data_IF_475420365565
#
_entry.id   IF_475420365565
#
_cell.length_a   1.000
_cell.length_b   1.000
_cell.length_c   1.000
_cell.angle_alpha   90.00
_cell.angle_beta   90.00
_cell.angle_gamma   90.00
#
_symmetry.space_group_name_H-M   'P 1'
#
loop_
_entity.id
_entity.type
_entity.pdbx_description
1 polymer ?
#
# COMPACT_ATOMS: atom_id res chain seq x y z
N UNK A 1 0.86 7.32 -0.47
CA UNK A 1 0.89 6.98 1.23
C UNK A 1 1.92 7.22 1.82
N UNK A 2 2.04 7.71 2.63
CA UNK A 2 2.79 7.93 3.83
C UNK A 2 3.42 6.99 4.43
N UNK A 3 3.10 6.33 5.11
CA UNK A 3 3.63 5.24 6.03
C UNK A 3 2.77 3.46 5.75
N UNK A 4 3.42 2.62 5.66
CA UNK A 4 2.46 1.28 5.88
C UNK A 4 3.49 0.65 7.22
N UNK A 5 2.99 0.18 8.31
CA UNK A 5 3.44 -0.70 9.51
C UNK A 5 2.25 -1.41 9.59
N UNK A 6 2.55 -3.04 9.24
CA UNK A 6 2.36 -3.74 9.50
C UNK A 6 2.50 -4.48 11.38
N UNK A 7 0.69 -4.03 12.39
CA UNK A 7 1.08 -4.86 13.88
C UNK A 7 0.52 -5.75 13.77
N UNK A 8 0.16 -6.79 13.08
CA UNK A 8 -0.48 -8.34 13.48
C UNK A 8 -0.24 -8.95 12.12
N UNK A 9 0.41 -9.66 12.45
CA UNK A 9 0.66 -11.19 11.37
C UNK A 9 0.53 -12.34 11.76
N UNK A 10 -0.45 -13.20 11.06
CA UNK A 10 -1.04 -14.65 11.73
C UNK A 10 -0.65 -15.83 10.67
N UNK A 11 0.03 -15.63 9.94
CA UNK A 11 0.35 -16.23 8.69
C UNK A 11 1.79 -17.28 9.39
N UNK A 12 1.99 -18.29 8.62
CA UNK A 12 3.24 -19.63 9.16
C UNK A 12 4.54 -18.62 8.27
N UNK A 13 4.60 -17.68 7.54
CA UNK A 13 5.60 -17.57 6.54
C UNK A 13 5.23 -16.32 5.65
N UNK A 14 6.37 -15.35 5.55
CA UNK A 14 6.17 -14.24 4.67
C UNK A 14 6.51 -12.74 5.66
N UNK A 15 6.65 -13.18 7.26
CA UNK A 15 5.97 -12.58 8.63
C UNK A 15 7.48 -11.22 7.89
N UNK A 16 8.22 -11.35 7.35
CA UNK A 16 9.21 -10.23 7.01
C UNK A 16 8.52 -9.25 6.10
N UNK A 17 7.54 -9.42 5.86
CA UNK A 17 6.54 -7.93 4.92
C UNK A 17 6.45 -7.19 6.21
N UNK A 18 6.72 -7.08 7.28
CA UNK A 18 6.62 -6.11 8.50
C UNK A 18 8.14 -5.11 8.35
N UNK A 19 9.23 -5.57 7.91
CA UNK A 19 10.27 -4.77 7.89
C UNK A 19 10.40 -3.48 6.98
N UNK A 20 10.82 -2.49 7.78
CA UNK A 20 11.53 -1.66 6.73
C UNK A 20 11.68 -1.62 5.48
N UNK A 21 12.39 -2.37 5.09
CA UNK A 21 13.09 -2.55 3.39
C UNK A 21 11.99 -3.39 2.45
N UNK A 22 11.19 -3.47 2.99
CA UNK A 22 9.90 -4.22 2.48
C UNK A 22 8.97 -2.90 2.24
N UNK A 23 8.34 -2.33 3.55
CA UNK A 23 7.12 -1.23 4.32
C UNK A 23 7.65 0.54 3.55
N UNK A 24 9.11 0.55 3.11
CA UNK A 24 9.47 1.54 2.80
C UNK A 24 9.26 1.92 1.16
N UNK A 25 8.99 0.62 0.60
CA UNK A 25 8.72 1.01 -0.55
C UNK A 25 7.51 1.19 -1.32
N UNK A 26 6.89 1.45 -0.06
CA UNK A 26 5.34 2.15 -0.50
C UNK A 26 5.41 3.49 0.09
N UNK A 27 6.44 4.24 0.45
CA UNK A 27 6.33 5.56 0.87
C UNK A 27 6.07 6.78 -0.51
N UNK A 28 5.51 7.03 0.02
CA UNK A 28 5.30 8.23 -1.73
C UNK A 28 4.36 7.60 -2.94
N UNK A 29 3.89 6.40 -2.70
CA UNK A 29 3.58 5.47 -3.75
C UNK A 29 1.79 5.88 -3.92
N UNK A 30 1.59 6.18 -5.11
CA UNK A 30 0.29 6.44 -5.81
C UNK A 30 -0.19 5.24 -6.59
N UNK A 31 -1.28 5.56 -7.13
CA UNK A 31 -1.99 4.50 -8.28
C UNK A 31 -1.81 5.27 -9.91
N UNK A 32 -1.86 4.61 -10.74
CA UNK A 32 -2.62 4.90 -11.97
C UNK A 32 -3.74 5.12 -12.15
N UNK A 33 -4.39 5.33 -13.44
CA UNK A 33 -6.09 5.71 -13.64
C UNK A 33 -6.12 3.97 -13.97
N UNK A 34 -5.21 2.86 -13.81
CA UNK A 34 -5.58 1.90 -13.68
C UNK A 34 -5.94 1.11 -12.71
N UNK A 35 -5.64 1.92 -11.54
CA UNK A 35 -5.41 1.25 -10.24
C UNK A 35 -4.26 0.58 -10.13
N UNK A 36 -2.90 0.38 -10.67
CA UNK A 36 -1.42 0.07 -10.38
C UNK A 36 -0.89 0.99 -9.51
N UNK A 37 -0.15 0.41 -8.60
CA UNK A 37 1.46 1.27 -8.14
C UNK A 37 2.05 1.72 -9.02
N UNK A 38 1.99 3.25 -8.60
CA UNK A 38 2.98 3.93 -9.75
C UNK A 38 4.27 3.74 -9.92
N UNK A 39 4.60 2.53 -9.23
CA UNK A 39 6.43 2.26 -9.13
C UNK A 39 6.09 0.30 -8.81
N UNK A 40 7.28 0.23 -9.25
CA UNK A 40 7.54 -1.70 -8.69
C UNK A 40 7.71 -1.93 -7.32
N UNK A 41 7.35 -2.70 -6.38
CA UNK A 41 7.74 -3.66 -4.88
C UNK A 41 7.94 -4.52 -5.42
N UNK A 42 9.44 -4.73 -5.00
CA UNK A 42 10.25 -5.48 -4.90
C UNK A 42 9.79 -6.92 -4.06
N UNK A 43 9.65 -8.31 -4.41
CA UNK A 43 8.74 -9.11 -3.16
C UNK A 43 10.10 -9.97 -2.52
N UNK A 44 9.46 -10.53 -1.14
CA UNK A 44 9.99 -10.96 -0.47
C UNK A 44 10.23 -13.07 -1.05
N UNK A 45 11.28 -13.42 -1.10
CA UNK A 45 11.46 -14.99 -1.50
C UNK A 45 10.92 -15.77 -0.72
N UNK A 46 9.81 -16.51 -1.24
CA UNK A 46 9.07 -17.91 -0.43
C UNK A 46 8.14 -17.01 0.19
N UNK A 47 7.69 -16.07 0.48
CA UNK A 47 6.72 -14.99 0.75
C UNK A 47 5.55 -14.25 -0.35
N UNK A 48 5.22 -14.71 -1.64
CA UNK A 48 4.38 -14.30 -2.49
C UNK A 48 3.01 -14.22 -2.24
N UNK A 49 2.43 -14.46 -1.09
CA UNK A 49 0.98 -14.73 -1.03
C UNK A 49 1.05 -13.35 0.13
N UNK A 50 1.75 -13.49 1.41
CA UNK A 50 1.93 -12.13 1.89
C UNK A 50 2.30 -10.85 1.03
N UNK A 51 3.45 -10.82 0.23
CA UNK A 51 3.73 -9.67 -0.53
C UNK A 51 2.64 -9.53 -1.05
N UNK A 52 1.73 -10.07 -1.99
CA UNK A 52 0.19 -10.04 -2.84
C UNK A 52 -1.03 -9.31 -1.89
N UNK A 53 -0.74 -10.12 -0.43
CA UNK A 53 -1.63 -9.54 0.41
C UNK A 53 -1.66 -8.08 0.71
N UNK A 54 -0.17 -7.50 0.81
CA UNK A 54 -0.15 -5.89 1.95
C UNK A 54 0.18 -5.25 0.19
N UNK A 55 0.26 -5.42 -1.13
CA UNK A 55 0.20 -4.57 -2.34
C UNK A 55 -1.31 -4.71 -2.50
N UNK A 56 -2.07 -5.61 -2.53
CA UNK A 56 -3.73 -5.60 -2.76
C UNK A 56 -4.13 -4.31 -1.59
N UNK A 57 -4.01 -4.38 -0.43
CA UNK A 57 -4.07 -3.55 0.54
C UNK A 57 -3.66 -1.91 0.21
N UNK A 58 -2.25 -1.85 0.36
CA UNK A 58 -1.51 -0.11 -0.42
C UNK A 58 -2.39 0.35 -1.37
N UNK A 59 -3.00 -0.68 -2.53
CA UNK A 59 -3.42 -0.06 -3.42
C UNK A 59 -5.00 0.05 -3.52
N UNK A 60 -5.78 -0.37 -2.50
CA UNK A 60 -6.82 0.02 -1.96
C UNK A 60 -6.87 1.30 -1.23
N UNK A 61 -5.57 1.43 -0.28
CA UNK A 61 -6.03 2.82 0.96
C UNK A 61 -5.66 3.79 -0.39
N UNK A 62 -4.83 3.71 -1.32
CA UNK A 62 -4.07 4.77 -2.03
C UNK A 62 -5.39 5.28 -3.48
N UNK A 63 -6.28 4.02 -3.60
CA UNK A 63 -7.19 4.17 -4.22
C UNK A 63 -8.58 5.31 -3.71
N UNK A 64 -8.52 4.70 -2.44
CA UNK A 64 -9.63 5.49 -1.50
C UNK A 64 -9.31 7.13 -1.22
N UNK A 65 -8.08 6.38 -0.94
CA UNK A 65 -7.40 8.37 -0.84
C UNK A 65 -7.37 9.45 -2.28
N UNK A 66 -7.18 8.84 -2.88
CA UNK A 66 -8.01 9.60 -4.73
C UNK A 66 -9.34 9.74 -4.36
N UNK A 67 -10.38 8.67 -3.99
CA UNK A 67 -11.40 8.72 -4.49
C UNK A 67 -12.18 9.91 -3.18
N UNK A 68 -11.17 9.93 -1.58
CA UNK A 68 -11.57 10.60 -0.32
C UNK A 68 -10.77 12.26 -0.79
N UNK A 69 -10.33 12.34 -2.07
CA UNK A 69 -10.09 13.93 -2.54
C UNK A 69 -11.38 14.08 -3.17
N UNK A 70 -12.62 14.38 -2.55
CA UNK A 70 -13.62 15.18 -2.66
C UNK A 70 -14.11 16.33 -1.99
N UNK A 71 -14.37 17.47 -2.37
CA UNK A 71 -15.75 18.65 -1.85
C UNK A 71 -15.72 19.20 -0.76
N UNK A 72 -14.42 18.81 -0.19
CA UNK A 72 -14.20 19.95 1.41
C UNK A 72 -13.88 21.44 0.81
N UNK A 73 -13.22 21.67 -0.07
CA UNK A 73 -13.24 22.98 -0.63
C UNK A 73 -14.18 23.54 -1.49
N UNK A 74 -15.36 23.07 -2.00
CA UNK A 74 -16.11 23.47 -2.84
C UNK A 74 -17.08 24.57 -2.20
N UNK A 75 -17.35 24.68 -0.13
CA UNK A 75 -18.48 25.61 -0.09
C UNK A 75 -17.23 26.45 0.93
N UNK A 76 -16.35 26.75 0.22
CA UNK A 76 -15.95 27.75 0.92
C UNK A 76 -15.48 29.41 -0.32
N UNK A 77 -16.85 29.95 -0.89
CA UNK A 77 -17.24 31.12 -1.20
C UNK A 77 -18.66 31.50 -1.04
#
# INVERSE_FOLDING_TARGET
METVRILAFRESRGWEVKYPYFTEQFSGATADENNRLDRRIDGITGATLSVNAVQKVVRWAVYLDRGLEPAITADAH
#
